data_IF_060515658079
#
_entry.id   IF_060515658079
#
_cell.length_a   1.000
_cell.length_b   1.000
_cell.length_c   1.000
_cell.angle_alpha   90.00
_cell.angle_beta   90.00
_cell.angle_gamma   90.00
#
_symmetry.space_group_name_H-M   'P 1'
#
loop_
_entity.id
_entity.type
_entity.pdbx_description
1 polymer ?
#
# COMPACT_ATOMS: atom_id res chain seq x y z
N UNK A 1 -62.39 -2.88 -16.10
CA UNK A 1 -61.78 -3.32 -14.28
C UNK A 1 -61.78 -4.00 -14.46
N UNK A 2 -60.15 -4.78 -14.59
CA UNK A 2 -59.86 -5.49 -13.96
C UNK A 2 -57.84 -5.43 -13.38
N UNK A 3 -58.01 -4.46 -12.45
CA UNK A 3 -56.71 -4.25 -11.70
C UNK A 3 -56.22 -5.62 -11.54
N UNK A 4 -55.17 -5.88 -12.12
CA UNK A 4 -54.54 -6.96 -11.31
C UNK A 4 -53.70 -6.34 -10.50
N UNK A 5 -53.97 -6.88 -9.32
CA UNK A 5 -53.04 -6.50 -8.38
C UNK A 5 -51.87 -7.45 -8.06
N UNK A 6 -50.59 -6.50 -8.57
CA UNK A 6 -49.53 -6.99 -8.97
C UNK A 6 -48.71 -6.36 -7.58
N UNK A 7 -48.97 -7.38 -6.27
CA UNK A 7 -48.17 -6.76 -5.20
C UNK A 7 -47.23 -5.75 -4.76
N UNK A 8 -47.26 -5.21 -4.23
CA UNK A 8 -46.24 -3.77 -3.63
C UNK A 8 -45.26 -4.65 -3.21
N UNK A 9 -45.54 -6.06 -2.77
CA UNK A 9 -44.53 -7.05 -1.99
C UNK A 9 -43.22 -6.84 -2.91
N UNK A 10 -43.44 -7.44 -4.40
CA UNK A 10 -41.88 -7.85 -5.11
C UNK A 10 -40.76 -7.14 -4.68
N UNK A 11 -40.94 -5.82 -4.93
CA UNK A 11 -39.93 -4.82 -5.00
C UNK A 11 -39.45 -4.53 -3.31
N UNK A 12 -40.26 -4.97 -2.54
CA UNK A 12 -39.85 -4.84 -0.86
C UNK A 12 -39.06 -6.29 -0.82
N UNK A 13 -39.47 -7.09 -1.20
CA UNK A 13 -38.93 -8.85 -1.13
C UNK A 13 -37.50 -8.41 -1.68
N UNK A 14 -37.13 -7.89 -3.26
CA UNK A 14 -36.26 -7.85 -3.90
C UNK A 14 -34.96 -6.91 -3.21
N UNK A 15 -35.73 -5.80 -2.81
CA UNK A 15 -34.71 -4.90 -1.81
C UNK A 15 -34.28 -5.21 -0.18
N UNK A 16 -35.06 -6.20 0.18
CA UNK A 16 -34.79 -7.22 1.44
C UNK A 16 -33.71 -8.13 0.99
N UNK A 17 -34.00 -8.66 0.01
CA UNK A 17 -32.89 -9.88 -0.02
C UNK A 17 -31.48 -9.25 -0.69
N UNK A 18 -31.66 -7.83 -1.76
CA UNK A 18 -30.34 -7.42 -1.90
C UNK A 18 -30.10 -6.59 -0.90
N UNK A 19 -30.38 -6.22 0.10
CA UNK A 19 -30.18 -5.33 1.55
C UNK A 19 -29.63 -6.34 2.54
N UNK A 20 -30.02 -7.38 2.35
CA UNK A 20 -29.82 -9.03 3.42
C UNK A 20 -28.51 -9.17 2.70
N UNK A 21 -28.03 -9.30 1.47
CA UNK A 21 -26.71 -9.50 0.83
C UNK A 21 -25.77 -8.87 1.00
N UNK A 22 -26.02 -7.61 1.06
CA UNK A 22 -25.07 -6.38 1.55
C UNK A 22 -24.08 -6.53 2.61
N UNK A 23 -24.89 -7.30 3.66
CA UNK A 23 -24.66 -7.00 4.99
C UNK A 23 -23.69 -8.55 4.93
N UNK A 24 -24.12 -9.52 4.32
CA UNK A 24 -23.34 -10.71 4.51
C UNK A 24 -22.31 -11.03 3.47
N UNK A 25 -22.37 -10.41 2.38
CA UNK A 25 -20.87 -10.68 1.22
C UNK A 25 -20.22 -9.46 1.49
N UNK A 26 -19.07 -9.96 1.97
CA UNK A 26 -17.52 -8.87 2.09
C UNK A 26 -16.70 -8.75 0.90
N UNK A 27 -16.83 -9.74 -0.44
CA UNK A 27 -16.82 -9.40 -1.43
C UNK A 27 -17.68 -8.71 -2.24
N UNK A 28 -17.08 -7.57 -2.77
CA UNK A 28 -17.39 -7.27 -3.69
C UNK A 28 -18.59 -7.73 -5.31
N UNK A 29 -17.51 -8.94 -5.94
CA UNK A 29 -17.86 -9.54 -6.75
C UNK A 29 -18.90 -10.49 -6.67
N UNK A 30 -18.48 -10.93 -5.19
CA UNK A 30 -19.65 -12.03 -4.97
C UNK A 30 -20.82 -11.57 -4.65
N UNK A 31 -21.19 -10.42 -4.01
CA UNK A 31 -21.92 -9.21 -3.86
C UNK A 31 -22.52 -8.97 -5.05
N UNK A 32 -22.49 -8.77 -6.51
CA UNK A 32 -22.88 -8.44 -7.41
C UNK A 32 -23.32 -9.33 -8.25
N UNK A 33 -22.66 -10.74 -7.82
CA UNK A 33 -23.61 -11.90 -8.76
C UNK A 33 -24.74 -12.12 -7.50
N UNK A 34 -24.76 -12.34 -6.75
CA UNK A 34 -25.55 -12.69 -5.43
C UNK A 34 -27.04 -11.51 -5.81
N UNK A 35 -26.66 -10.11 -6.40
CA UNK A 35 -28.02 -9.36 -6.35
C UNK A 35 -28.79 -9.65 -7.95
N UNK A 36 -27.53 -10.45 -8.78
CA UNK A 36 -28.07 -10.32 -10.22
C UNK A 36 -28.56 -11.85 -10.27
N UNK A 37 -28.49 -13.28 -9.28
CA UNK A 37 -29.29 -14.31 -9.52
C UNK A 37 -30.55 -13.95 -8.29
N UNK A 38 -30.56 -12.25 -7.28
CA UNK A 38 -31.72 -12.46 -6.80
C UNK A 38 -32.74 -11.62 -7.79
N UNK A 39 -31.93 -10.67 -8.92
CA UNK A 39 -32.98 -10.02 -9.94
C UNK A 39 -33.65 -11.28 -10.91
N UNK A 40 -32.87 -12.17 -11.30
CA UNK A 40 -33.62 -13.76 -11.89
C UNK A 40 -33.85 -14.02 -11.39
N UNK A 41 -33.87 -14.35 -10.31
CA UNK A 41 -35.26 -15.17 -9.58
C UNK A 41 -36.47 -14.61 -9.62
N UNK A 42 -36.31 -13.24 -9.10
CA UNK A 42 -37.72 -12.13 -9.09
C UNK A 42 -37.90 -11.29 -9.96
N UNK A 43 -37.24 -10.86 -11.15
CA UNK A 43 -38.09 -10.29 -11.60
C UNK A 43 -37.70 -11.18 -13.22
N UNK A 44 -37.71 -12.35 -13.26
CA UNK A 44 -37.41 -13.41 -14.95
C UNK A 44 -36.93 -12.17 -15.56
N UNK A 45 -35.71 -12.24 -15.62
CA UNK A 45 -34.70 -11.69 -16.29
C UNK A 45 -33.95 -12.69 -16.57
N UNK A 46 -33.90 -12.69 -18.22
CA UNK A 46 -33.17 -13.64 -18.91
C UNK A 46 -31.63 -13.65 -18.73
N UNK A 47 -30.61 -12.60 -18.76
CA UNK A 47 -29.37 -12.57 -18.16
C UNK A 47 -29.44 -11.10 -17.98
N UNK A 48 -28.48 -10.67 -16.93
CA UNK A 48 -28.34 -9.43 -16.38
C UNK A 48 -26.30 -9.50 -16.00
N UNK A 49 -25.80 -7.84 -15.85
CA UNK A 49 -24.69 -7.75 -16.24
C UNK A 49 -24.55 -6.19 -15.31
N UNK A 50 -23.52 -6.49 -14.45
CA UNK A 50 -22.85 -5.36 -13.50
C UNK A 50 -21.62 -4.98 -14.56
N UNK A 51 -20.90 -3.54 -15.03
CA UNK A 51 -19.80 -3.42 -15.32
C UNK A 51 -19.29 -2.31 -14.42
N UNK A 52 -18.19 -2.12 -14.75
CA UNK A 52 -17.50 -0.83 -13.66
C UNK A 52 -16.73 -0.35 -14.46
N UNK A 53 -16.75 0.57 -14.27
CA UNK A 53 -15.85 2.28 -15.00
C UNK A 53 -14.20 1.85 -14.21
N UNK A 54 -13.35 1.85 -15.64
CA UNK A 54 -11.84 2.33 -14.91
C UNK A 54 -11.66 3.08 -16.00
N UNK A 55 -11.31 4.42 -15.72
CA UNK A 55 -11.31 5.62 -16.65
C UNK A 55 -12.30 5.72 -17.52
N UNK A 56 -12.06 5.26 -18.66
CA UNK A 56 -12.92 5.58 -20.10
C UNK A 56 -13.26 4.37 -20.34
N UNK A 57 -13.17 3.01 -19.81
CA UNK A 57 -13.59 1.98 -20.05
C UNK A 57 -14.00 1.04 -19.52
N UNK A 58 -15.35 0.66 -19.42
CA UNK A 58 -16.51 -0.02 -19.06
C UNK A 58 -16.22 -1.44 -19.37
N UNK A 59 -15.95 -2.38 -18.19
CA UNK A 59 -15.98 -4.16 -18.18
C UNK A 59 -16.47 -4.59 -16.92
N UNK A 60 -17.13 -6.17 -17.66
CA UNK A 60 -18.59 -7.14 -16.83
C UNK A 60 -17.31 -7.11 -15.37
N UNK A 61 -17.57 -6.85 -14.77
CA UNK A 61 -17.00 -7.23 -13.36
C UNK A 61 -17.98 -8.64 -12.70
N UNK A 62 -19.24 -8.55 -13.27
CA UNK A 62 -19.98 -10.03 -12.91
C UNK A 62 -21.65 -10.09 -14.10
N UNK A 63 -21.94 -11.13 -13.85
CA UNK A 63 -22.86 -11.67 -14.91
C UNK A 63 -23.79 -12.76 -15.05
N UNK A 64 -25.00 -12.75 -14.86
CA UNK A 64 -25.90 -13.93 -14.57
C UNK A 64 -26.40 -14.36 -16.52
N UNK A 65 -26.01 -15.79 -16.68
CA UNK A 65 -26.12 -15.87 -17.91
C UNK A 65 -24.93 -15.81 -18.97
N UNK A 66 -23.82 -15.43 -18.54
CA UNK A 66 -22.98 -15.48 -19.10
C UNK A 66 -21.71 -16.13 -18.86
N UNK A 67 -20.82 -17.03 -19.82
CA UNK A 67 -20.08 -17.87 -20.04
C UNK A 67 -18.67 -16.63 -19.63
N UNK A 68 -17.02 -16.94 -19.29
CA UNK A 68 -15.91 -16.26 -19.07
C UNK A 68 -15.63 -15.71 -20.33
N UNK A 69 -15.68 -16.64 -21.31
CA UNK A 69 -15.64 -15.77 -22.92
C UNK A 69 -16.29 -14.78 -22.74
N UNK A 70 -17.38 -14.76 -22.93
CA UNK A 70 -18.70 -14.26 -23.61
C UNK A 70 -18.55 -12.76 -22.56
N UNK A 71 -18.42 -12.68 -21.15
CA UNK A 71 -17.56 -11.56 -20.25
C UNK A 71 -16.79 -10.62 -20.59
N UNK A 72 -15.71 -11.35 -21.11
CA UNK A 72 -14.20 -10.95 -21.67
C UNK A 72 -14.57 -9.52 -22.92
N UNK A 73 -15.26 -10.29 -23.49
CA UNK A 73 -16.15 -9.67 -24.96
C UNK A 73 -17.10 -8.56 -24.76
N UNK A 74 -17.28 -8.20 -23.38
CA UNK A 74 -18.12 -7.50 -22.99
C UNK A 74 -17.73 -6.02 -22.38
N UNK A 75 -16.75 -5.43 -23.29
CA UNK A 75 -15.75 -4.38 -22.95
C UNK A 75 -16.11 -3.16 -23.97
N UNK A 76 -16.69 -2.03 -23.60
CA UNK A 76 -17.36 -0.54 -23.74
C UNK A 76 -16.31 0.84 -23.07
N UNK A 77 -16.43 1.20 -24.20
CA UNK A 77 -15.66 2.54 -23.86
C UNK A 77 -17.05 3.40 -23.56
N UNK A 78 -16.85 4.32 -22.78
CA UNK A 78 -17.71 5.92 -21.97
C UNK A 78 -17.86 6.06 -22.96
N UNK A 79 -19.57 6.68 -23.83
CA UNK A 79 -20.32 7.18 -24.68
C UNK A 79 -20.46 5.86 -25.71
N UNK A 80 -20.14 4.76 -25.89
CA UNK A 80 -19.87 3.39 -26.93
C UNK A 80 -21.03 2.89 -26.43
N UNK A 81 -22.17 2.62 -27.42
CA UNK A 81 -23.55 2.27 -27.51
C UNK A 81 -24.59 2.18 -26.76
N UNK A 82 -25.44 1.77 -25.83
CA UNK A 82 -25.93 1.81 -24.81
C UNK A 82 -25.76 1.84 -23.36
N UNK A 83 -24.93 1.11 -23.19
CA UNK A 83 -24.04 0.92 -21.92
C UNK A 83 -22.90 1.96 -21.41
N UNK A 84 -21.94 2.32 -22.39
CA UNK A 84 -21.54 3.35 -22.77
C UNK A 84 -21.88 5.12 -22.59
N UNK A 85 -23.34 5.06 -23.43
CA UNK A 85 -24.13 6.42 -23.33
C UNK A 85 -24.89 6.38 -21.89
N UNK A 86 -25.13 5.44 -21.28
CA UNK A 86 -26.01 5.62 -19.76
C UNK A 86 -24.90 5.81 -18.62
N UNK A 87 -23.39 5.10 -18.84
CA UNK A 87 -21.96 5.41 -17.85
C UNK A 87 -21.66 6.78 -18.79
N UNK A 88 -21.77 7.63 -19.18
CA UNK A 88 -21.52 9.00 -19.52
C UNK A 88 -22.77 9.74 -19.25
N UNK A 89 -23.70 9.72 -19.65
CA UNK A 89 -25.19 10.67 -19.05
C UNK A 89 -25.59 10.66 -17.50
N UNK A 90 -25.00 9.53 -16.83
CA UNK A 90 -26.21 9.07 -16.06
C UNK A 90 -27.91 8.81 -16.31
N UNK A 91 -28.06 8.64 -16.78
CA UNK A 91 -29.46 8.41 -17.65
C UNK A 91 -29.75 6.92 -18.01
N UNK A 92 -30.80 6.36 -16.97
CA UNK A 92 -30.96 5.42 -17.26
C UNK A 92 -31.55 5.10 -19.13
N UNK A 93 -31.91 3.70 -19.46
CA UNK A 93 -32.11 3.35 -20.83
C UNK A 93 -33.07 2.87 -20.86
N UNK A 94 -33.97 1.91 -21.81
CA UNK A 94 -34.86 1.01 -21.88
C UNK A 94 -35.37 0.88 -23.35
N UNK A 95 -34.90 -0.17 -23.95
CA UNK A 95 -35.28 -0.35 -25.48
C UNK A 95 -36.15 -1.45 -25.53
N UNK A 96 -37.29 -1.38 -25.77
CA UNK A 96 -38.90 -2.19 -25.20
C UNK A 96 -38.07 -3.70 -26.60
N UNK A 97 -37.36 -3.71 -27.48
CA UNK A 97 -36.85 -4.67 -28.71
C UNK A 97 -35.69 -4.59 -29.41
N UNK A 98 -34.87 -5.28 -28.79
CA UNK A 98 -32.96 -4.83 -28.75
C UNK A 98 -33.05 -5.19 -30.69
N UNK A 99 -33.95 -5.87 -31.38
CA UNK A 99 -33.64 -6.31 -32.59
C UNK A 99 -34.05 -5.09 -33.25
N UNK A 100 -34.18 -4.16 -32.65
CA UNK A 100 -34.95 -2.47 -33.57
C UNK A 100 -34.36 -1.30 -33.25
N UNK A 101 -33.07 -1.96 -32.16
CA UNK A 101 -32.47 -0.41 -32.42
C UNK A 101 -30.70 -0.80 -32.56
N UNK A 102 -30.11 0.59 -33.81
CA UNK A 102 -29.21 0.07 -33.85
C UNK A 102 -27.64 0.07 -33.31
N UNK A 103 -27.88 1.27 -31.70
CA UNK A 103 -27.48 1.26 -31.02
C UNK A 103 -27.00 -0.02 -29.99
N UNK A 104 -27.59 -0.75 -30.05
CA UNK A 104 -27.37 -2.15 -29.24
C UNK A 104 -26.51 -2.89 -30.03
N UNK A 105 -25.06 -2.64 -29.64
CA UNK A 105 -23.96 -3.63 -29.94
C UNK A 105 -24.01 -5.04 -29.98
N UNK A 106 -24.62 -5.91 -28.73
CA UNK A 106 -24.58 -6.92 -28.98
C UNK A 106 -23.33 -7.96 -28.84
N UNK A 107 -22.18 -7.12 -28.00
CA UNK A 107 -20.66 -7.33 -27.95
C UNK A 107 -20.46 -8.82 -27.37
N UNK A 108 -21.68 -8.91 -26.33
CA UNK A 108 -21.46 -10.31 -25.73
C UNK A 108 -21.90 -11.09 -26.96
N UNK A 109 -22.37 -11.84 -27.98
CA UNK A 109 -22.64 -12.57 -29.16
C UNK A 109 -23.60 -13.38 -28.45
N UNK A 110 -24.68 -13.44 -27.49
CA UNK A 110 -25.33 -14.13 -26.54
C UNK A 110 -26.98 -14.27 -26.71
N UNK A 111 -27.19 -13.17 -27.92
CA UNK A 111 -28.85 -12.69 -28.22
C UNK A 111 -28.54 -13.34 -29.24
N UNK A 112 -29.46 -14.28 -29.90
CA UNK A 112 -29.70 -15.33 -30.97
C UNK A 112 -30.89 -13.80 -32.07
N UNK A 113 -30.85 -13.71 -33.11
CA UNK A 113 -31.73 -12.55 -34.55
C UNK A 113 -32.75 -13.08 -34.34
N UNK A 114 -34.11 -12.72 -33.54
CA UNK A 114 -35.35 -12.71 -33.92
C UNK A 114 -36.06 -12.58 -32.62
N UNK A 115 -35.06 -12.70 -31.27
CA UNK A 115 -35.62 -12.84 -30.04
C UNK A 115 -36.63 -11.61 -29.75
N UNK A 116 -37.42 -11.40 -28.99
CA UNK A 116 -37.98 -10.22 -28.97
C UNK A 116 -37.76 -10.00 -27.12
N UNK A 117 -36.59 -9.23 -26.82
CA UNK A 117 -36.34 -8.81 -25.30
C UNK A 117 -36.24 -7.56 -25.62
N UNK A 118 -36.47 -6.92 -24.47
CA UNK A 118 -36.21 -5.52 -24.14
C UNK A 118 -34.84 -5.70 -23.24
N UNK A 119 -34.73 -4.25 -23.39
CA UNK A 119 -33.35 -3.93 -22.12
C UNK A 119 -33.15 -3.28 -21.55
N UNK A 120 -32.59 -2.91 -20.50
CA UNK A 120 -33.10 -1.83 -19.49
C UNK A 120 -31.44 -1.90 -19.06
N UNK A 121 -30.91 -0.45 -18.97
CA UNK A 121 -29.82 -0.12 -18.55
C UNK A 121 -29.67 0.71 -17.57
N UNK A 122 -29.44 0.74 -16.53
CA UNK A 122 -29.32 1.68 -15.34
C UNK A 122 -27.50 2.01 -15.06
N UNK A 123 -27.12 3.29 -14.52
CA UNK A 123 -26.36 3.55 -13.75
C UNK A 123 -26.71 3.60 -12.84
N UNK A 124 -24.87 2.93 -12.21
CA UNK A 124 -24.45 2.79 -10.95
C UNK A 124 -23.90 4.28 -10.17
N UNK A 125 -24.85 5.10 -9.42
CA UNK A 125 -24.16 6.05 -9.33
C UNK A 125 -23.61 6.02 -7.07
N UNK A 126 -22.22 6.81 -7.09
CA UNK A 126 -21.38 6.81 -5.59
C UNK A 126 -21.46 8.64 -5.82
N UNK A 127 -21.64 9.47 -4.96
CA UNK A 127 -21.28 10.59 -5.29
C UNK A 127 -21.48 11.51 -6.00
N UNK A 128 -22.57 10.82 -6.96
CA UNK A 128 -22.99 11.83 -8.20
C UNK A 128 -21.77 11.60 -9.12
N UNK A 129 -21.39 10.57 -9.04
CA UNK A 129 -20.64 9.70 -9.98
C UNK A 129 -20.39 8.51 -10.44
N UNK A 130 -20.92 8.44 -11.93
CA UNK A 130 -21.47 7.12 -12.32
C UNK A 130 -20.03 6.33 -12.59
N UNK A 131 -19.98 4.74 -10.83
CA UNK A 131 -19.18 3.94 -11.24
C UNK A 131 -19.15 2.73 -11.95
N UNK A 132 -20.39 2.94 -12.95
CA UNK A 132 -20.63 1.37 -13.31
C UNK A 132 -21.99 1.62 -14.04
N UNK A 133 -22.38 0.61 -14.48
CA UNK A 133 -23.58 0.27 -14.88
C UNK A 133 -24.12 -1.11 -14.59
N UNK A 134 -25.59 -1.31 -13.83
CA UNK A 134 -26.64 -2.39 -14.23
C UNK A 134 -27.07 -2.70 -15.31
N UNK A 135 -27.39 -4.03 -16.22
CA UNK A 135 -28.07 -4.02 -17.35
C UNK A 135 -28.68 -5.29 -17.35
N UNK A 136 -29.74 -5.57 -18.21
CA UNK A 136 -30.70 -6.66 -17.80
C UNK A 136 -31.40 -6.73 -18.88
N UNK A 137 -31.55 -7.92 -19.59
CA UNK A 137 -32.10 -8.85 -20.88
C UNK A 137 -33.60 -9.22 -20.06
N UNK A 138 -34.68 -8.60 -20.39
CA UNK A 138 -35.87 -9.08 -19.83
C UNK A 138 -36.85 -9.50 -21.52
N UNK A 139 -37.13 -10.73 -21.21
CA UNK A 139 -38.60 -11.31 -22.02
C UNK A 139 -40.20 -10.35 -22.02
N UNK A 140 -40.13 -9.99 -23.05
CA UNK A 140 -41.73 -9.04 -22.73
C UNK A 140 -42.71 -10.57 -22.94
N UNK A 141 -43.63 -10.04 -21.97
CA UNK A 141 -44.82 -10.53 -22.12
C UNK A 141 -45.99 -9.88 -21.69
N UNK A 142 -47.27 -9.87 -21.34
CA UNK A 142 -48.39 -9.16 -21.39
C UNK A 142 -48.36 -8.39 -19.94
N UNK A 143 -47.50 -8.86 -19.16
CA UNK A 143 -47.60 -8.41 -17.69
C UNK A 143 -46.38 -7.53 -17.78
N UNK A 144 -45.60 -7.21 -18.48
CA UNK A 144 -43.96 -6.48 -18.59
C UNK A 144 -44.54 -5.04 -18.41
N UNK A 145 -44.40 -4.66 -17.57
CA UNK A 145 -43.71 -3.22 -16.69
C UNK A 145 -42.15 -2.57 -16.87
N UNK A 146 -41.67 -2.05 -17.99
CA UNK A 146 -40.87 -2.07 -18.38
C UNK A 146 -40.34 -0.49 -17.39
N UNK A 147 -41.21 0.42 -17.11
CA UNK A 147 -40.99 1.14 -16.40
C UNK A 147 -40.92 1.19 -15.18
N UNK A 148 -41.42 0.39 -14.21
CA UNK A 148 -41.81 -0.16 -13.15
C UNK A 148 -40.18 -0.95 -12.74
N UNK A 149 -39.66 -1.80 -13.63
CA UNK A 149 -38.36 -2.48 -13.76
C UNK A 149 -37.51 -1.46 -13.61
N UNK A 150 -37.40 -0.75 -13.97
CA UNK A 150 -36.06 0.63 -14.50
C UNK A 150 -36.03 1.15 -12.85
N UNK A 151 -37.07 1.67 -12.25
CA UNK A 151 -37.18 2.44 -11.13
C UNK A 151 -36.54 1.14 -10.11
N UNK A 152 -36.96 0.04 -10.30
CA UNK A 152 -36.12 -0.96 -8.96
C UNK A 152 -35.17 -1.08 -9.27
N UNK A 153 -34.64 -1.42 -10.40
CA UNK A 153 -32.93 -1.27 -11.41
C UNK A 153 -32.40 0.28 -10.52
N UNK A 154 -32.88 1.09 -11.00
CA UNK A 154 -31.90 2.18 -10.34
C UNK A 154 -31.86 2.09 -8.61
N UNK A 155 -33.21 2.36 -8.06
CA UNK A 155 -33.20 1.80 -6.42
C UNK A 155 -31.44 1.01 -6.41
N UNK A 156 -31.44 0.03 -6.79
CA UNK A 156 -30.29 -1.63 -6.82
C UNK A 156 -29.22 -0.63 -7.08
N UNK A 157 -28.88 0.31 -8.95
CA UNK A 157 -27.80 0.69 -9.11
C UNK A 157 -27.11 1.62 -8.09
N UNK A 158 -28.16 2.39 -7.71
CA UNK A 158 -27.72 3.53 -6.17
C UNK A 158 -27.20 2.35 -4.95
N UNK A 159 -27.93 2.00 -4.18
CA UNK A 159 -27.40 0.73 -3.39
C UNK A 159 -26.25 0.67 -3.25
N UNK A 160 -26.08 -0.37 -4.72
CA UNK A 160 -24.92 -1.26 -4.95
C UNK A 160 -23.84 0.29 -4.92
N UNK A 161 -23.98 1.34 -5.61
CA UNK A 161 -23.01 2.36 -5.93
C UNK A 161 -22.33 2.52 -4.16
N UNK A 162 -23.09 2.32 -3.42
CA UNK A 162 -22.61 2.94 -1.76
C UNK A 162 -22.25 1.89 -1.18
N UNK A 163 -22.23 0.30 -1.75
CA UNK A 163 -21.84 -0.90 -1.25
C UNK A 163 -20.44 -0.91 -1.65
N UNK A 164 -20.37 -0.78 -2.54
CA UNK A 164 -18.84 -1.31 -3.40
C UNK A 164 -18.27 -0.18 -3.03
N UNK A 165 -18.23 0.98 -3.32
CA UNK A 165 -17.28 2.08 -2.83
C UNK A 165 -17.26 1.84 -0.61
N UNK A 166 -17.87 1.29 -0.03
CA UNK A 166 -17.33 1.55 1.21
C UNK A 166 -16.61 0.43 1.35
N UNK A 167 -16.92 -0.44 0.11
CA UNK A 167 -15.94 -2.18 0.32
C UNK A 167 -14.35 -1.46 -0.10
N UNK A 168 -14.16 -0.79 -1.03
CA UNK A 168 -12.80 -0.30 -1.82
C UNK A 168 -12.18 0.75 -0.84
N UNK A 169 -12.72 1.45 0.09
CA UNK A 169 -12.85 2.39 0.65
C UNK A 169 -12.25 1.55 2.10
N UNK A 170 -12.14 0.45 2.52
CA UNK A 170 -12.31 -0.74 3.68
C UNK A 170 -10.94 -1.94 3.05
N UNK A 171 -11.01 -1.86 2.05
CA UNK A 171 -9.80 -2.41 1.42
C UNK A 171 -8.16 -1.50 1.34
N UNK A 172 -8.68 -0.54 0.40
CA UNK A 172 -7.26 0.71 0.90
C UNK A 172 -7.10 0.45 2.34
N UNK A 173 -8.09 1.17 3.19
CA UNK A 173 -7.65 1.56 4.44
C UNK A 173 -6.94 0.38 5.16
N UNK A 174 -7.33 -1.10 4.86
CA UNK A 174 -7.23 -2.14 5.97
C UNK A 174 -5.81 -2.61 4.79
N UNK A 175 -5.38 -2.41 3.52
CA UNK A 175 -3.94 -2.43 3.10
C UNK A 175 -3.43 -1.21 3.53
N UNK A 176 -3.54 -0.10 3.71
CA UNK A 176 -2.33 0.99 4.21
C UNK A 176 -2.11 0.84 5.83
N UNK A 177 -3.02 0.01 6.56
CA UNK A 177 -2.85 -0.76 8.33
C UNK A 177 -1.86 -1.87 7.71
N UNK A 178 -2.02 -2.37 7.34
CA UNK A 178 -1.26 -3.70 7.14
C UNK A 178 0.10 -3.53 6.52
N UNK A 179 0.44 -2.29 5.28
CA UNK A 179 1.47 -2.14 5.55
C UNK A 179 2.53 -1.11 6.24
N UNK A 180 1.81 -0.47 6.79
CA UNK A 180 2.19 0.45 8.34
C UNK A 180 2.41 -0.96 9.20
N UNK A 181 1.58 -1.55 9.59
CA UNK A 181 1.85 -2.59 10.80
C UNK A 181 3.26 -3.90 10.53
N UNK A 182 2.92 -3.71 9.07
CA UNK A 182 4.83 -4.29 8.38
C UNK A 182 5.99 -3.33 8.86
N UNK A 183 5.85 -2.21 8.08
CA UNK A 183 6.64 -1.37 8.88
C UNK A 183 7.02 -1.49 9.51
N UNK A 184 6.07 -1.21 11.14
CA UNK A 184 6.06 -1.42 12.18
C UNK A 184 6.98 -2.37 13.45
N UNK A 185 6.84 -3.42 12.28
CA UNK A 185 7.68 -5.25 12.33
C UNK A 185 8.77 -4.31 11.99
N UNK A 186 8.94 -4.54 11.09
CA UNK A 186 10.57 -4.28 10.48
C UNK A 186 11.20 -4.11 11.33
N UNK A 187 10.66 -2.43 12.14
CA UNK A 187 11.45 -1.38 12.92
C UNK A 187 11.66 -2.56 14.49
N UNK A 188 10.39 -2.87 14.49
CA UNK A 188 11.15 -3.88 15.99
C UNK A 188 11.32 -4.96 15.64
N UNK A 189 11.66 -6.00 14.56
CA UNK A 189 12.72 -7.55 14.50
C UNK A 189 13.93 -6.96 14.51
N UNK A 190 14.41 -5.78 13.79
CA UNK A 190 15.39 -5.71 13.13
C UNK A 190 16.09 -4.82 14.63
N UNK A 191 16.24 -5.49 15.98
CA UNK A 191 16.97 -5.03 16.67
C UNK A 191 18.49 -4.89 16.45
N UNK A 192 19.07 -3.83 16.30
CA UNK A 192 20.82 -3.49 16.07
C UNK A 192 21.55 -4.19 17.01
N UNK A 193 21.67 -5.10 17.77
CA UNK A 193 22.00 -5.76 18.71
C UNK A 193 21.14 -5.69 20.14
N UNK A 194 22.19 -5.48 20.86
CA UNK A 194 21.86 -5.01 22.29
C UNK A 194 20.38 -3.72 22.85
N UNK A 195 20.99 -2.89 22.02
CA UNK A 195 19.72 -2.23 21.89
C UNK A 195 18.26 -1.86 22.69
N UNK A 196 17.68 -1.79 23.60
CA UNK A 196 16.17 -2.11 24.11
C UNK A 196 15.74 -0.74 23.94
N UNK A 197 14.48 -0.94 23.25
CA UNK A 197 13.29 -0.03 23.38
C UNK A 197 12.62 0.22 22.16
N UNK A 198 11.38 0.95 22.61
CA UNK A 198 9.61 1.14 21.61
C UNK A 198 9.39 2.15 21.72
N UNK A 199 9.77 3.41 22.20
CA UNK A 199 8.89 4.82 22.52
C UNK A 199 9.94 4.87 21.00
N UNK A 200 8.80 6.29 20.76
CA UNK A 200 8.88 6.70 19.19
C UNK A 200 10.37 7.37 19.43
N UNK A 201 11.07 8.35 20.45
CA UNK A 201 12.69 8.55 20.09
C UNK A 201 13.50 7.30 19.67
N UNK A 202 13.78 6.49 20.37
CA UNK A 202 14.21 5.28 19.93
C UNK A 202 14.28 4.95 18.55
N UNK A 203 12.83 4.70 18.48
CA UNK A 203 12.74 4.02 16.91
C UNK A 203 13.34 4.90 15.72
N UNK A 204 13.19 6.42 15.80
CA UNK A 204 14.23 7.22 15.45
C UNK A 204 15.45 7.36 15.11
N UNK A 205 15.66 6.75 16.34
CA UNK A 205 17.63 6.28 16.55
C UNK A 205 17.52 5.04 15.56
N UNK A 206 16.61 4.29 15.57
CA UNK A 206 16.72 2.99 14.82
C UNK A 206 16.71 3.34 13.47
N UNK A 207 16.48 4.01 12.80
CA UNK A 207 15.97 4.60 11.68
C UNK A 207 17.37 5.11 10.80
N UNK A 208 17.65 6.15 11.84
CA UNK A 208 19.13 6.66 11.78
C UNK A 208 20.10 5.80 11.73
N UNK A 209 20.44 5.12 12.64
CA UNK A 209 21.47 3.90 12.07
C UNK A 209 21.33 3.20 10.93
N UNK A 210 20.01 2.48 10.80
CA UNK A 210 20.00 1.94 9.59
C UNK A 210 20.62 2.77 8.17
N UNK A 211 20.22 4.24 8.34
CA UNK A 211 20.70 4.91 7.34
C UNK A 211 21.74 5.23 7.29
N UNK A 212 22.65 5.30 8.21
CA UNK A 212 24.22 5.29 8.33
C UNK A 212 24.87 4.73 8.55
N UNK A 213 24.76 3.23 8.78
CA UNK A 213 25.25 2.13 8.78
C UNK A 213 26.23 2.10 7.17
N UNK A 214 25.33 1.44 6.06
CA UNK A 214 25.75 1.48 5.08
C UNK A 214 26.70 2.47 4.46
N UNK A 215 27.06 3.51 5.08
CA UNK A 215 28.17 4.60 4.41
C UNK A 215 28.90 4.05 5.20
N UNK A 216 30.38 4.70 4.95
CA UNK A 216 31.34 5.49 4.95
C UNK A 216 32.10 6.59 5.84
N UNK A 217 30.96 7.34 5.86
CA UNK A 217 30.52 8.74 6.96
C UNK A 217 31.09 8.38 7.79
N UNK A 218 31.81 9.32 8.51
CA UNK A 218 31.87 9.67 9.85
C UNK A 218 30.71 10.21 10.58
N UNK A 219 30.68 9.02 11.54
CA UNK A 219 29.30 9.46 12.48
C UNK A 219 29.89 10.35 14.31
N UNK A 220 28.87 10.71 14.59
CA UNK A 220 28.83 11.66 15.67
C UNK A 220 27.89 11.60 16.36
N UNK A 221 27.98 10.42 17.52
CA UNK A 221 26.50 10.03 18.54
C UNK A 221 26.86 11.26 19.90
N UNK A 222 25.71 11.60 19.69
CA UNK A 222 25.19 12.95 21.00
C UNK A 222 24.44 11.92 21.62
N UNK A 223 24.73 12.23 22.76
CA UNK A 223 23.53 11.72 24.47
C UNK A 223 24.64 12.40 25.76
N UNK A 224 23.40 12.07 26.91
CA UNK A 224 24.43 12.40 28.36
C UNK A 224 25.20 11.13 28.67
N UNK A 225 25.92 11.29 29.74
CA UNK A 225 26.96 10.07 30.24
C UNK A 225 25.76 8.85 30.69
N UNK A 226 25.66 7.78 29.72
CA UNK A 226 25.33 6.87 30.35
C UNK A 226 24.09 6.40 29.59
N UNK A 227 24.04 6.93 28.70
CA UNK A 227 22.26 6.71 27.71
C UNK A 227 22.61 5.91 26.68
N UNK A 228 24.03 4.87 26.64
CA UNK A 228 24.30 3.78 25.59
C UNK A 228 24.73 4.59 24.12
N UNK A 229 25.69 5.26 24.16
CA UNK A 229 26.29 5.62 22.95
C UNK A 229 26.70 4.50 22.20
N UNK A 230 27.90 3.87 23.78
CA UNK A 230 28.53 2.91 22.79
C UNK A 230 27.55 2.08 22.34
N UNK A 231 26.85 0.98 23.30
CA UNK A 231 25.61 0.75 22.42
C UNK A 231 25.32 0.77 21.08
N UNK A 232 24.67 2.43 20.64
CA UNK A 232 24.38 2.83 19.22
C UNK A 232 25.61 2.79 18.32
N UNK A 233 27.19 2.69 18.59
CA UNK A 233 28.23 2.51 18.31
C UNK A 233 28.31 1.11 17.30
N UNK A 234 28.00 0.27 18.67
CA UNK A 234 28.06 -1.63 18.21
C UNK A 234 26.82 -1.67 17.07
N UNK A 235 25.72 -1.12 17.15
CA UNK A 235 24.92 -1.30 16.13
C UNK A 235 24.85 -0.83 14.84
N UNK A 236 25.78 0.29 15.01
CA UNK A 236 26.10 1.11 13.47
C UNK A 236 27.11 0.06 12.65
N UNK A 237 28.33 -0.71 13.78
CA UNK A 237 28.45 -1.48 13.17
C UNK A 237 28.31 -2.78 12.95
N UNK A 238 27.36 -3.57 13.17
CA UNK A 238 26.30 -4.68 13.36
C UNK A 238 25.98 -4.44 11.49
N UNK A 239 25.44 -3.23 11.35
CA UNK A 239 24.19 -2.78 10.70
C UNK A 239 25.66 -2.61 9.02
N UNK A 240 26.51 -2.13 8.97
CA UNK A 240 27.76 -1.65 8.35
C UNK A 240 28.26 -2.96 7.28
N UNK A 241 28.71 -2.67 6.53
CA UNK A 241 29.48 -3.28 5.36
C UNK A 241 30.66 -4.20 6.09
N UNK A 242 30.98 -3.52 7.34
CA UNK A 242 32.23 -3.93 8.32
C UNK A 242 32.02 -4.38 9.47
N UNK A 243 30.90 -5.16 9.37
CA UNK A 243 30.31 -6.17 10.48
C UNK A 243 31.57 -6.99 11.33
N UNK A 244 31.82 -7.72 10.31
CA UNK A 244 33.07 -8.69 10.15
C UNK A 244 34.50 -8.34 10.31
N UNK A 245 34.66 -7.20 10.77
CA UNK A 245 36.03 -6.07 10.64
C UNK A 245 36.26 -5.25 12.12
N UNK A 246 37.30 -5.87 12.33
CA UNK A 246 37.51 -4.56 13.93
C UNK A 246 36.98 -4.15 14.35
N UNK A 247 36.29 -3.62 15.54
CA UNK A 247 35.85 -2.75 15.97
C UNK A 247 36.48 -2.33 17.50
N UNK A 248 37.24 -1.10 17.15
CA UNK A 248 38.43 -0.72 18.28
C UNK A 248 38.00 0.48 18.83
N UNK A 249 38.06 0.41 20.59
CA UNK A 249 37.53 1.48 20.91
C UNK A 249 38.40 2.01 21.76
N UNK A 250 38.39 3.93 21.84
CA UNK A 250 39.04 4.38 23.11
C UNK A 250 38.17 5.54 23.63
N UNK A 251 38.36 5.34 24.53
CA UNK A 251 37.77 6.44 25.68
C UNK A 251 38.94 7.50 26.01
N UNK A 252 38.84 8.97 25.16
CA UNK A 252 39.66 9.72 25.53
C UNK A 252 39.79 10.44 26.36
N UNK A 253 38.80 10.44 27.67
CA UNK A 253 38.91 11.14 28.68
C UNK A 253 39.48 10.49 29.82
N UNK A 254 39.96 8.86 30.11
CA UNK A 254 40.19 8.03 30.52
C UNK A 254 41.64 8.15 30.42
N UNK A 255 42.51 8.88 30.31
CA UNK A 255 43.97 9.18 30.21
C UNK A 255 44.59 10.34 29.91
N UNK A 256 46.22 10.58 30.44
CA UNK A 256 46.45 11.76 30.10
C UNK A 256 46.76 12.06 28.45
N UNK A 257 47.29 13.37 27.81
CA UNK A 257 47.01 13.63 26.35
C UNK A 257 47.88 13.10 25.98
N UNK A 258 49.38 12.95 26.44
CA UNK A 258 50.69 12.14 26.15
C UNK A 258 50.43 11.02 26.09
N UNK A 259 50.01 10.03 26.57
CA UNK A 259 49.17 9.04 26.52
C UNK A 259 48.57 8.57 25.26
N UNK A 260 47.47 9.37 25.56
CA UNK A 260 46.45 9.27 24.54
C UNK A 260 46.65 9.36 23.25
N UNK A 261 47.39 10.62 22.55
CA UNK A 261 48.54 10.11 21.25
C UNK A 261 48.72 9.21 21.01
N UNK A 262 49.95 8.71 21.95
CA UNK A 262 50.42 7.67 22.12
C UNK A 262 49.19 6.37 21.58
N UNK A 263 48.74 6.30 22.49
CA UNK A 263 47.32 5.25 22.11
C UNK A 263 46.86 5.44 21.11
N UNK A 264 46.12 6.59 20.52
CA UNK A 264 45.59 6.54 18.99
C UNK A 264 46.34 6.29 17.96
N UNK A 265 47.63 7.29 18.13
CA UNK A 265 48.51 7.00 16.76
C UNK A 265 49.78 6.18 16.55
N UNK A 266 49.97 5.84 18.13
CA UNK A 266 51.16 4.81 17.99
C UNK A 266 52.89 5.86 18.41
N UNK A 267 53.49 5.27 18.47
CA UNK A 267 54.83 5.67 18.83
C UNK A 267 56.12 4.80 17.88
N UNK A 268 57.30 5.76 17.79
CA UNK A 268 58.24 5.17 17.65
C UNK A 268 59.18 5.02 18.71
N UNK A 269 60.06 4.02 18.53
CA UNK A 269 61.06 4.25 19.55
C UNK A 269 61.78 5.09 20.52
N UNK A 270 62.05 6.13 21.51
CA UNK A 270 62.48 7.07 22.33
C UNK A 270 61.51 7.89 21.77
N UNK A 271 60.47 7.80 21.35
CA UNK A 271 59.67 9.36 21.23
C UNK A 271 59.43 9.88 22.57
N UNK A 272 59.11 9.51 23.62
CA UNK A 272 59.01 9.86 24.87
C UNK A 272 59.86 9.15 26.13
N UNK A 273 60.39 9.65 27.41
CA UNK A 273 60.80 8.83 28.31
C UNK A 273 59.97 7.43 28.89
N UNK A 274 60.12 6.26 28.51
CA UNK A 274 59.91 5.14 28.32
C UNK A 274 59.31 4.25 27.59
N UNK A 275 59.31 4.89 25.90
CA UNK A 275 59.49 4.71 24.50
C UNK A 275 60.32 3.76 24.42
N UNK A 276 60.47 2.20 25.09
CA UNK A 276 61.36 1.28 25.01
C UNK A 276 61.51 0.71 23.62
N UNK A 277 60.40 0.58 23.08
CA UNK A 277 59.76 -0.30 21.74
C UNK A 277 58.94 0.60 20.88
N UNK A 278 58.84 0.44 19.41
CA UNK A 278 57.57 0.64 18.74
C UNK A 278 56.56 0.03 19.25
N UNK A 279 55.23 0.93 19.00
CA UNK A 279 54.23 0.31 19.42
C UNK A 279 53.04 1.14 18.36
N UNK A 280 52.17 -0.01 17.78
CA UNK A 280 51.17 0.05 16.84
C UNK A 280 49.87 0.87 17.36
N UNK A 281 49.08 2.43 17.15
CA UNK A 281 48.18 2.94 17.59
C UNK A 281 46.64 2.34 17.23
N UNK A 282 45.96 2.68 18.16
CA UNK A 282 44.01 2.13 17.74
C UNK A 282 43.85 2.49 16.07
N UNK A 283 44.46 3.82 15.60
CA UNK A 283 44.27 3.61 14.38
C UNK A 283 44.31 2.96 13.29
N UNK A 284 45.74 2.66 13.60
CA UNK A 284 46.30 1.33 12.74
C UNK A 284 46.20 -0.06 13.23
N UNK A 285 45.71 -0.46 14.54
CA UNK A 285 44.35 -1.11 14.66
C UNK A 285 42.75 -1.45 14.49
N UNK A 286 42.92 -0.67 13.84
CA UNK A 286 41.63 -0.50 13.49
C UNK A 286 40.97 -0.05 11.69
N UNK A 287 42.77 -0.42 11.21
CA UNK A 287 42.65 -0.17 9.25
C UNK A 287 41.74 -1.28 8.94
N UNK A 288 40.70 -0.84 7.81
CA UNK A 288 39.91 -1.53 7.64
C UNK A 288 38.60 -1.82 8.09
N UNK A 289 38.40 -1.05 9.12
CA UNK A 289 37.25 -1.79 10.11
C UNK A 289 36.78 -0.28 11.00
N UNK A 290 36.67 -0.27 12.11
CA UNK A 290 36.12 0.60 12.74
C UNK A 290 36.40 0.94 14.10
N UNK A 291 36.93 2.61 13.94
CA UNK A 291 37.44 3.27 15.48
C UNK A 291 36.11 4.00 15.89
N UNK A 292 36.17 3.68 17.37
CA UNK A 292 35.02 4.09 18.16
C UNK A 292 35.87 5.50 19.08
N UNK A 293 35.72 6.17 19.03
CA UNK A 293 36.26 7.37 20.07
C UNK A 293 34.87 7.78 20.90
N UNK A 294 35.32 7.89 22.71
CA UNK A 294 34.49 7.96 23.31
C UNK A 294 34.61 9.24 23.92
N UNK A 295 34.07 9.86 24.81
CA UNK A 295 33.90 10.73 25.11
C UNK A 295 35.46 12.28 24.30
N UNK A 296 34.57 12.42 23.04
CA UNK A 296 35.64 13.54 22.46
C UNK A 296 35.56 14.59 23.10
N UNK A 297 34.44 15.31 23.74
CA UNK A 297 34.20 16.20 23.84
C UNK A 297 35.63 16.76 24.95
N UNK A 298 36.19 16.22 25.44
CA UNK A 298 37.43 15.93 26.60
C UNK A 298 38.57 16.03 26.30
N UNK A 299 38.65 16.34 24.92
CA UNK A 299 39.87 16.24 24.00
C UNK A 299 40.61 18.09 24.36
N UNK A 300 41.97 17.98 24.06
CA UNK A 300 42.59 19.29 24.42
C UNK A 300 42.68 19.54 22.96
N UNK A 301 42.44 21.25 22.66
CA UNK A 301 42.78 22.09 21.43
C UNK A 301 43.89 21.28 20.29
N UNK A 302 45.03 20.90 21.30
CA UNK A 302 46.11 19.83 20.34
C UNK A 302 45.52 18.84 19.65
N UNK A 303 45.03 17.98 20.29
CA UNK A 303 44.31 16.87 19.76
C UNK A 303 43.37 16.82 18.92
N UNK A 304 42.22 17.57 19.53
CA UNK A 304 41.03 18.25 18.34
C UNK A 304 41.82 18.64 17.16
N UNK A 305 42.98 19.43 16.97
CA UNK A 305 43.61 19.39 15.46
C UNK A 305 43.97 17.98 14.73
N UNK A 306 44.50 17.66 15.83
CA UNK A 306 45.58 15.97 15.36
C UNK A 306 43.77 15.10 14.56
N UNK A 307 43.13 14.95 15.61
CA UNK A 307 41.89 14.42 14.97
C UNK A 307 40.99 14.68 13.76
N UNK A 308 41.07 16.20 13.50
CA UNK A 308 40.18 16.46 12.16
C UNK A 308 41.55 16.23 11.27
N UNK A 309 42.53 16.56 11.09
CA UNK A 309 43.48 15.64 10.30
C UNK A 309 43.12 14.43 9.55
N UNK A 310 43.78 13.68 10.65
CA UNK A 310 43.06 12.51 10.96
C UNK A 310 41.55 12.10 10.04
N UNK A 311 40.67 12.64 10.64
CA UNK A 311 39.68 12.41 9.87
C UNK A 311 39.23 12.93 8.39
N UNK A 312 39.52 14.22 7.86
CA UNK A 312 39.96 14.48 7.24
C UNK A 312 40.75 14.10 5.43
N UNK A 313 42.14 13.51 6.06
CA UNK A 313 42.94 12.82 5.17
C UNK A 313 43.35 11.29 5.44
N UNK A 314 42.63 10.97 6.55
CA UNK A 314 42.60 9.29 6.60
C UNK A 314 44.15 8.83 6.83
N UNK A 315 44.94 9.85 7.28
CA UNK A 315 46.36 9.82 7.14
C UNK A 315 46.97 10.21 8.58
N UNK A 316 47.67 9.35 9.31
CA UNK A 316 48.58 10.20 10.59
C UNK A 316 49.82 9.46 11.06
N UNK A 317 50.22 10.59 11.88
CA UNK A 317 52.04 10.36 11.98
C UNK A 317 51.94 9.70 13.45
N UNK A 318 52.94 8.92 13.38
CA UNK A 318 53.53 8.48 15.04
C UNK A 318 53.97 9.23 15.77
N UNK A 319 54.07 9.53 17.01
CA UNK A 319 54.48 10.11 17.71
C UNK A 319 56.18 10.13 17.64
N UNK A 320 56.24 11.18 16.71
CA UNK A 320 58.15 11.01 17.14
C UNK A 320 58.84 10.12 15.32
N UNK A 321 57.85 10.04 14.81
CA UNK A 321 57.90 10.45 13.48
C UNK A 321 58.44 11.78 12.43
#
# INVERSE_FOLDING_TARGET
MNEINRSPDLEMVVLKEISSAIVNERNGTALLRHILDVLYRRMKMLRGTFTIRRGNDLMIEASHGLDEQEMKRGHYHVGEGITGHVAETGRPHVIEDISRDSRFLNRTRTRKSGEKVAFICVPIIHLQQVIGTLSIDRAVDRDTDLERDQKLLEIVGNIVGDALAASLQAHEERAALVAENEKLRELLTTNPGELIGNCSTMLQVYEQIRQVAPSDATVLIRGSSGTGKELVARAVVNLSGRKDKPLVTLNCAAMPENLLESELFGHEKGSFTGATSRRIGRAEAADGGTLFLDEIGDLSLQMQVKLLRFLQGKTFSRVGS
#
